data_IF_120885307824
#
_entry.id   IF_120885307824
#
_cell.length_a   1.000
_cell.length_b   1.000
_cell.length_c   1.000
_cell.angle_alpha   90.00
_cell.angle_beta   90.00
_cell.angle_gamma   90.00
#
_symmetry.space_group_name_H-M   'P 1'
#
loop_
_entity.id
_entity.type
_entity.pdbx_description
1 polymer ?
#
# COMPACT_ATOMS: atom_id res chain seq x y z
N UNK A 1 11.38 7.43 -17.66
CA UNK A 1 10.87 7.23 -16.27
C UNK A 1 12.43 6.82 -15.61
N UNK A 2 13.27 6.97 -14.53
CA UNK A 2 14.24 6.78 -13.89
C UNK A 2 14.37 5.14 -13.55
N UNK A 3 15.50 4.41 -13.64
CA UNK A 3 15.31 3.17 -13.27
C UNK A 3 14.92 3.26 -12.00
N UNK A 4 14.30 2.03 -11.60
CA UNK A 4 13.52 1.78 -10.17
C UNK A 4 14.79 1.04 -9.49
N UNK A 5 14.85 1.17 -8.16
CA UNK A 5 15.70 0.61 -7.03
C UNK A 5 15.31 0.56 -5.96
N UNK A 6 15.97 0.27 -5.21
CA UNK A 6 15.49 0.15 -3.32
C UNK A 6 14.77 1.29 -2.67
N UNK A 7 16.17 2.32 -3.35
CA UNK A 7 15.70 3.69 -2.24
C UNK A 7 14.62 4.81 -3.27
N UNK A 8 14.09 4.20 -4.76
CA UNK A 8 13.08 5.22 -5.08
C UNK A 8 12.19 4.78 -5.91
N UNK A 9 12.13 2.91 -5.31
CA UNK A 9 10.54 2.36 -5.70
C UNK A 9 9.62 2.73 -5.25
N UNK A 10 9.37 3.56 -4.26
CA UNK A 10 7.80 3.70 -3.46
C UNK A 10 7.30 5.29 -4.14
N UNK A 11 6.13 5.23 -4.15
CA UNK A 11 5.49 5.88 -5.59
C UNK A 11 4.41 7.40 -4.30
N UNK A 12 4.90 8.55 -4.33
CA UNK A 12 4.36 9.23 -3.53
C UNK A 12 3.52 10.43 -4.59
N UNK A 13 1.80 10.62 -4.07
CA UNK A 13 1.02 11.13 -4.92
C UNK A 13 0.75 12.64 -3.91
N UNK A 14 1.46 13.81 -4.47
CA UNK A 14 1.29 14.88 -3.54
C UNK A 14 0.13 15.05 -3.13
N UNK A 15 -0.79 15.49 -4.57
CA UNK A 15 -2.31 15.60 -4.39
C UNK A 15 -3.48 14.90 -3.95
N UNK A 16 -3.05 13.58 -3.14
CA UNK A 16 -3.67 12.43 -2.74
C UNK A 16 -3.26 12.59 -1.31
N UNK A 17 -1.41 12.78 -0.79
CA UNK A 17 -1.11 12.22 0.24
C UNK A 17 -1.02 13.41 1.26
N UNK A 18 -0.65 14.52 0.53
CA UNK A 18 -0.23 15.83 1.54
C UNK A 18 -1.97 16.69 0.97
N UNK A 19 -2.20 17.08 -0.12
CA UNK A 19 -3.23 18.15 0.10
C UNK A 19 -4.65 18.00 0.25
N UNK A 20 -4.95 16.50 0.09
CA UNK A 20 -6.29 16.05 0.40
C UNK A 20 -5.81 15.49 1.63
N UNK A 21 -4.95 15.25 2.34
CA UNK A 21 -4.70 14.78 4.07
C UNK A 21 -5.07 16.26 4.61
N UNK A 22 -3.98 17.19 4.65
CA UNK A 22 -4.60 18.38 5.18
C UNK A 22 -5.60 19.04 4.89
N UNK A 23 -6.57 18.98 4.02
CA UNK A 23 -8.01 19.76 3.63
C UNK A 23 -9.23 19.19 4.57
N UNK A 24 -8.79 17.55 4.57
CA UNK A 24 -9.81 17.01 5.20
C UNK A 24 -9.60 17.19 6.81
N UNK A 25 -8.37 17.06 7.22
CA UNK A 25 -7.95 16.94 8.30
C UNK A 25 -8.08 18.46 9.08
N UNK A 26 -7.76 19.86 8.27
CA UNK A 26 -8.15 21.21 8.48
C UNK A 26 -10.03 21.08 8.50
N UNK A 27 -11.01 20.89 7.73
CA UNK A 27 -12.23 20.56 7.94
C UNK A 27 -12.69 19.75 9.21
N UNK A 28 -11.97 18.93 9.53
CA UNK A 28 -12.66 18.15 10.49
C UNK A 28 -12.43 18.77 11.58
N UNK A 29 -11.25 19.36 12.06
CA UNK A 29 -11.35 20.40 13.05
C UNK A 29 -11.76 21.71 13.36
N UNK A 30 -12.20 22.66 11.71
CA UNK A 30 -13.29 23.34 11.80
C UNK A 30 -14.73 23.19 11.96
N UNK A 31 -14.98 21.94 11.63
CA UNK A 31 -16.33 21.13 12.04
C UNK A 31 -16.33 20.36 13.17
N UNK A 32 -15.24 19.93 14.08
CA UNK A 32 -15.21 19.61 15.28
C UNK A 32 -15.62 20.92 16.15
N UNK A 33 -14.62 22.16 15.97
CA UNK A 33 -14.90 23.59 16.93
C UNK A 33 -16.04 24.06 16.52
N UNK A 34 -17.06 23.86 15.48
CA UNK A 34 -17.94 24.87 15.00
C UNK A 34 -19.34 23.96 15.65
N UNK A 35 -19.37 22.44 15.86
CA UNK A 35 -20.07 21.73 17.16
C UNK A 35 -19.96 22.07 18.22
N UNK A 36 -19.02 22.59 18.77
CA UNK A 36 -18.86 22.69 20.09
C UNK A 36 -19.24 24.32 20.32
N UNK A 37 -19.20 24.84 19.26
CA UNK A 37 -19.35 26.49 19.43
C UNK A 37 -20.94 26.64 19.31
N UNK A 38 -21.60 25.73 18.79
CA UNK A 38 -22.89 25.94 18.64
C UNK A 38 -24.13 25.06 18.82
N UNK A 39 -23.84 24.42 20.02
CA UNK A 39 -24.84 23.44 20.40
C UNK A 39 -25.83 24.39 21.37
N UNK A 40 -26.90 24.01 20.82
CA UNK A 40 -28.28 24.26 21.44
C UNK A 40 -28.66 25.24 20.35
N UNK A 41 -28.10 25.90 19.15
CA UNK A 41 -28.88 26.81 18.08
C UNK A 41 -28.47 26.19 16.91
N UNK A 42 -27.71 25.87 16.42
CA UNK A 42 -27.27 25.25 14.86
C UNK A 42 -27.18 23.72 14.91
N UNK A 43 -27.05 22.93 16.53
CA UNK A 43 -26.99 21.32 16.83
C UNK A 43 -26.88 20.69 15.63
N UNK A 44 -28.14 20.98 14.86
CA UNK A 44 -29.37 20.02 13.72
C UNK A 44 -27.28 20.15 12.61
N UNK A 45 -27.78 21.34 12.20
CA UNK A 45 -26.52 21.30 10.99
C UNK A 45 -24.85 21.11 11.24
N UNK A 46 -24.48 21.41 12.29
CA UNK A 46 -23.30 21.10 13.00
C UNK A 46 -22.80 19.73 13.09
N UNK A 47 -23.80 19.28 13.61
CA UNK A 47 -23.58 17.62 13.48
C UNK A 47 -23.47 16.92 12.50
N UNK A 48 -24.75 17.24 11.41
CA UNK A 48 -24.65 17.07 9.88
C UNK A 48 -22.93 17.13 9.42
N UNK A 49 -22.78 18.27 9.51
CA UNK A 49 -21.61 18.54 8.71
C UNK A 49 -20.25 17.51 9.30
N UNK A 50 -19.93 17.51 11.24
CA UNK A 50 -19.38 16.83 11.31
C UNK A 50 -19.50 15.28 10.87
N UNK A 51 -20.69 14.97 10.74
CA UNK A 51 -20.83 13.33 10.13
C UNK A 51 -20.38 12.90 8.84
N UNK A 52 -20.98 14.16 7.82
CA UNK A 52 -20.32 14.41 6.27
C UNK A 52 -19.03 14.26 6.25
N UNK A 53 -17.98 14.91 7.21
CA UNK A 53 -16.56 15.17 6.69
C UNK A 53 -15.76 13.91 7.68
N UNK A 54 -16.75 13.48 8.73
CA UNK A 54 -16.28 12.20 9.14
C UNK A 54 -16.22 10.55 8.10
N UNK A 55 -17.53 10.73 7.20
CA UNK A 55 -18.17 10.18 6.07
C UNK A 55 -16.77 9.86 5.07
N UNK A 56 -16.47 11.15 4.66
CA UNK A 56 -15.28 11.89 3.60
C UNK A 56 -13.84 11.43 4.00
N UNK A 57 -13.53 11.24 5.70
CA UNK A 57 -12.80 10.64 6.28
C UNK A 57 -12.49 8.98 5.22
N UNK A 58 -13.33 8.41 5.85
CA UNK A 58 -14.01 6.84 5.93
C UNK A 58 -13.41 6.66 4.32
N UNK A 59 -14.30 7.61 3.68
CA UNK A 59 -14.12 7.53 1.83
C UNK A 59 -12.62 7.55 1.63
N UNK A 60 -12.01 8.56 1.97
CA UNK A 60 -10.69 8.73 1.93
C UNK A 60 -9.46 7.38 1.93
N UNK A 61 -10.07 7.12 3.03
CA UNK A 61 -9.38 5.83 4.02
C UNK A 61 -9.03 4.23 3.01
N UNK A 62 -10.33 4.16 2.77
CA UNK A 62 -11.15 2.60 2.81
C UNK A 62 -10.65 2.81 1.09
N UNK A 63 -10.88 4.10 0.52
CA UNK A 63 -10.44 4.18 -1.28
C UNK A 63 -8.94 3.68 -1.28
N UNK A 64 -7.88 4.17 -0.42
CA UNK A 64 -7.02 3.68 -0.70
C UNK A 64 -6.47 1.68 -0.07
N UNK A 65 -6.98 1.61 0.69
CA UNK A 65 -6.95 0.50 1.09
C UNK A 65 -7.30 -0.89 0.47
N UNK A 66 -8.57 -0.16 -0.02
CA UNK A 66 -9.11 -1.95 -1.31
C UNK A 66 -8.45 -1.59 -2.39
N UNK A 67 -8.58 -0.53 -3.28
CA UNK A 67 -6.62 -0.44 -3.94
C UNK A 67 -5.90 -1.54 -3.78
N UNK A 68 -5.33 -1.08 -2.53
CA UNK A 68 -3.68 -1.60 -2.08
C UNK A 68 -4.57 -3.51 -1.98
N UNK A 69 -5.64 -3.57 -1.27
CA UNK A 69 -5.88 -5.31 -1.10
C UNK A 69 -5.88 -5.69 -2.68
N UNK A 70 -6.43 -5.35 -3.51
CA UNK A 70 -6.66 -5.40 -4.88
C UNK A 70 -5.62 -5.91 -5.84
N UNK A 71 -4.31 -4.95 -5.41
CA UNK A 71 -3.17 -5.29 -6.04
C UNK A 71 -2.74 -6.33 -5.30
N UNK A 72 -2.53 -6.21 -3.86
CA UNK A 72 -1.72 -7.22 -3.41
C UNK A 72 -2.19 -8.85 -3.90
N UNK A 73 -3.58 -9.04 -4.13
CA UNK A 73 -3.88 -10.31 -4.25
C UNK A 73 -3.50 -10.45 -5.83
N UNK A 74 -3.66 -9.60 -6.71
CA UNK A 74 -2.94 -9.68 -7.86
C UNK A 74 -1.12 -9.82 -8.32
N UNK A 75 -0.72 -9.28 -7.35
CA UNK A 75 0.89 -9.59 -7.09
C UNK A 75 0.83 -10.54 -6.59
N UNK A 76 0.31 -11.60 -5.79
CA UNK A 76 0.00 -13.03 -5.08
C UNK A 76 -0.54 -13.84 -6.00
N UNK A 77 -1.14 -13.99 -7.01
CA UNK A 77 -1.37 -14.92 -8.06
C UNK A 77 0.01 -14.16 -9.41
N UNK A 78 -0.31 -13.26 -9.44
CA UNK A 78 1.11 -13.35 -10.61
C UNK A 78 2.23 -14.01 -10.06
N UNK A 79 3.27 -13.43 -9.13
CA UNK A 79 4.16 -14.07 -8.10
C UNK A 79 4.06 -15.27 -8.23
N UNK A 80 2.83 -16.10 -8.07
CA UNK A 80 2.37 -17.63 -7.85
C UNK A 80 2.82 -18.44 -9.30
N UNK A 81 1.97 -17.25 -10.17
CA UNK A 81 2.49 -17.94 -11.48
C UNK A 81 3.67 -18.43 -11.65
N UNK A 82 4.21 -16.52 -12.08
CA UNK A 82 5.85 -17.17 -12.37
C UNK A 82 6.52 -18.08 -11.71
N UNK A 83 6.17 -18.46 -10.20
CA UNK A 83 7.39 -18.86 -9.67
C UNK A 83 6.92 -20.51 -9.98
N UNK A 84 5.43 -20.81 -10.27
CA UNK A 84 5.10 -22.14 -10.95
C UNK A 84 5.80 -22.05 -11.82
N UNK A 85 6.21 -21.42 -12.87
CA UNK A 85 6.16 -21.98 -14.63
C UNK A 85 7.93 -22.05 -14.46
N UNK A 86 8.27 -21.31 -13.31
CA UNK A 86 10.20 -21.72 -13.03
C UNK A 86 10.18 -23.05 -12.60
N UNK A 87 9.52 -23.37 -11.56
CA UNK A 87 9.67 -24.53 -10.87
C UNK A 87 8.50 -25.64 -10.62
N UNK A 88 7.34 -25.55 -11.51
CA UNK A 88 6.39 -26.31 -11.53
C UNK A 88 5.89 -26.35 -9.88
N UNK A 89 6.24 -25.72 -8.91
CA UNK A 89 5.56 -25.37 -7.87
C UNK A 89 5.02 -24.31 -7.40
N UNK A 90 3.90 -24.36 -6.76
CA UNK A 90 3.07 -22.69 -6.07
C UNK A 90 4.73 -22.47 -4.96
N UNK A 91 4.40 -20.94 -4.71
CA UNK A 91 5.02 -20.43 -3.94
C UNK A 91 4.60 -20.76 -2.63
N UNK A 92 5.76 -21.21 -1.60
CA UNK A 92 5.69 -21.37 -0.69
C UNK A 92 4.55 -20.57 0.38
N UNK A 93 3.77 -21.56 1.26
CA UNK A 93 2.22 -21.22 2.25
C UNK A 93 2.70 -20.13 3.38
N UNK A 94 4.30 -20.45 3.73
CA UNK A 94 4.57 -19.63 4.56
C UNK A 94 5.21 -18.08 4.86
N UNK A 95 5.17 -17.58 2.95
CA UNK A 95 5.43 -16.65 2.43
C UNK A 95 4.58 -15.27 3.09
N UNK A 96 4.93 -13.93 4.24
CA UNK A 96 3.91 -13.20 4.16
C UNK A 96 3.87 -12.50 3.05
N UNK A 97 2.82 -11.65 2.96
CA UNK A 97 2.12 -11.06 1.77
C UNK A 97 3.45 -9.91 1.28
N UNK A 98 4.34 -9.52 2.30
CA UNK A 98 5.09 -8.38 2.35
C UNK A 98 6.14 -9.05 1.66
N UNK A 99 6.50 -10.25 1.87
CA UNK A 99 7.84 -11.06 1.45
C UNK A 99 7.67 -10.92 -0.01
N UNK A 100 6.67 -11.35 -0.45
CA UNK A 100 5.99 -12.01 -1.85
C UNK A 100 5.82 -10.56 -2.92
N UNK A 101 5.59 -9.50 -2.41
CA UNK A 101 6.00 -8.07 -2.40
C UNK A 101 7.00 -7.13 -2.94
N UNK A 102 8.24 -7.87 -1.76
CA UNK A 102 8.91 -7.73 -1.96
C UNK A 102 9.84 -8.62 -3.42
N UNK A 103 9.30 -9.68 -3.54
CA UNK A 103 10.12 -10.73 -4.63
C UNK A 103 9.89 -10.51 -6.27
N UNK A 104 9.00 -9.33 -5.98
CA UNK A 104 8.17 -8.93 -7.44
C UNK A 104 9.24 -7.84 -8.59
N UNK A 105 10.30 -8.04 -7.33
CA UNK A 105 11.47 -6.56 -7.98
C UNK A 105 12.62 -7.77 -8.36
N UNK A 106 12.61 -9.09 -7.88
CA UNK A 106 13.34 -9.45 -8.09
C UNK A 106 13.56 -10.64 -10.18
N UNK A 107 14.31 -10.66 -10.98
CA UNK A 107 14.45 -11.50 -11.86
C UNK A 107 14.11 -12.14 -11.49
N UNK A 108 13.97 -12.98 -12.69
CA UNK A 108 13.75 -14.45 -12.92
C UNK A 108 15.11 -15.54 -12.21
N UNK A 109 15.92 -14.87 -12.65
CA UNK A 109 17.54 -15.81 -12.03
C UNK A 109 17.62 -15.49 -10.63
N UNK A 110 17.14 -14.85 -10.05
CA UNK A 110 17.50 -14.27 -8.54
C UNK A 110 15.87 -14.72 -7.87
N UNK A 111 15.22 -15.18 -8.74
CA UNK A 111 13.46 -15.62 -8.10
C UNK A 111 13.54 -16.53 -7.48
N UNK A 112 14.16 -17.92 -7.53
CA UNK A 112 14.33 -18.84 -6.89
C UNK A 112 14.86 -18.75 -5.28
N UNK A 113 16.64 -18.45 -5.83
CA UNK A 113 16.87 -18.23 -4.48
C UNK A 113 16.84 -17.74 -3.58
N UNK A 114 16.31 -16.18 -3.91
CA UNK A 114 15.50 -15.55 -3.04
C UNK A 114 14.51 -15.93 -2.14
N UNK A 115 13.52 -16.80 -2.72
CA UNK A 115 12.49 -17.43 -2.54
C UNK A 115 13.14 -18.14 -1.03
N UNK A 116 13.91 -19.20 -1.44
CA UNK A 116 14.14 -20.09 -0.63
C UNK A 116 14.86 -19.38 0.51
N UNK A 117 15.82 -18.26 0.37
CA UNK A 117 16.30 -17.23 1.46
C UNK A 117 15.45 -17.03 2.46
N UNK A 118 14.02 -16.59 1.82
CA UNK A 118 13.12 -15.52 2.23
C UNK A 118 12.57 -16.71 3.59
N UNK A 119 11.96 -18.11 2.93
CA UNK A 119 11.78 -19.03 3.95
C UNK A 119 12.40 -19.81 5.02
N UNK A 120 13.72 -20.06 4.63
CA UNK A 120 14.61 -21.02 5.84
C UNK A 120 15.02 -19.24 6.38
N UNK A 121 16.16 -18.11 5.84
CA UNK A 121 16.18 -17.25 6.89
C UNK A 121 15.15 -16.11 7.27
N UNK A 122 13.88 -16.49 6.96
CA UNK A 122 12.70 -15.64 7.64
C UNK A 122 12.89 -14.08 7.27
N UNK A 123 13.64 -14.29 6.11
CA UNK A 123 13.46 -12.31 5.92
C UNK A 123 12.51 -11.74 5.74
N UNK A 124 12.97 -10.27 6.18
CA UNK A 124 11.78 -9.51 6.09
C UNK A 124 11.86 -8.80 4.48
N UNK A 125 10.71 -7.97 4.22
CA UNK A 125 10.54 -7.42 3.10
C UNK A 125 11.49 -6.76 2.87
N UNK A 126 11.96 -6.03 3.62
CA UNK A 126 13.30 -4.99 3.47
C UNK A 126 14.70 -5.65 2.92
N UNK A 127 14.85 -6.91 3.64
CA UNK A 127 15.72 -7.67 3.52
C UNK A 127 16.21 -8.10 1.88
N UNK A 128 14.71 -8.99 1.95
CA UNK A 128 14.65 -8.93 0.49
C UNK A 128 14.88 -8.02 -0.43
N UNK A 129 14.06 -7.24 -0.39
CA UNK A 129 14.21 -6.02 -1.42
C UNK A 129 15.88 -5.32 -1.55
N UNK A 130 16.84 -5.79 -0.08
CA UNK A 130 18.23 -4.85 -0.28
C UNK A 130 19.46 -6.26 -0.45
N UNK A 131 18.58 -7.30 -0.77
CA UNK A 131 19.48 -8.82 -1.14
C UNK A 131 19.50 -9.19 -2.92
N UNK A 132 18.55 -8.07 -3.28
CA UNK A 132 17.99 -7.99 -5.37
C UNK A 132 19.46 -7.18 -5.89
N UNK A 133 20.42 -8.36 -6.17
CA UNK A 133 21.45 -7.39 -7.33
C UNK A 133 20.87 -6.80 -8.70
N UNK A 134 19.48 -7.29 -9.52
CA UNK A 134 19.37 -6.66 -11.00
C UNK A 134 17.81 -6.28 -10.52
N UNK A 135 17.63 -4.78 -10.04
CA UNK A 135 16.10 -4.33 -10.04
C UNK A 135 15.14 -4.53 -11.28
N UNK A 136 13.76 -5.53 -11.08
CA UNK A 136 13.01 -5.20 -12.19
C UNK A 136 12.11 -4.30 -11.90
N UNK A 137 11.76 -3.25 -12.08
CA UNK A 137 11.15 -2.38 -12.06
C UNK A 137 10.01 -2.49 -12.26
N UNK A 138 8.58 -2.14 -11.15
CA UNK A 138 7.47 -2.23 -11.34
C UNK A 138 6.64 -0.83 -12.06
N UNK A 139 6.50 -0.41 -12.85
CA UNK A 139 5.68 0.72 -13.76
C UNK A 139 4.43 0.57 -13.56
N UNK A 140 3.33 -0.42 -12.96
CA UNK A 140 2.14 -0.46 -13.08
C UNK A 140 1.79 -0.06 -11.53
N UNK A 141 2.80 0.42 -10.82
CA UNK A 141 2.01 0.99 -9.69
C UNK A 141 1.63 2.86 -9.74
N UNK A 142 0.04 2.40 -9.23
CA UNK A 142 -0.91 3.44 -9.30
C UNK A 142 -0.30 4.36 -7.76
#
# INVERSE_FOLDING_TARGET
MQEQNFQNHSKYVIGYHVITSVLLLGALITAIIYTVKNIGEKTSLSLTLLLTISALLGVFWYARVFALRAQDRAIRAEENLRYFVLTGKLLPSNLRMGQIIALRFAPNEELIALVDRATKESLSAKDIKQAIQNWRPDYHRA
#
